data_IF_657618976849
#
_entry.id   IF_657618976849
#
_cell.length_a   1.000
_cell.length_b   1.000
_cell.length_c   1.000
_cell.angle_alpha   90.00
_cell.angle_beta   90.00
_cell.angle_gamma   90.00
#
_symmetry.space_group_name_H-M   'P 1'
#
loop_
_entity.id
_entity.type
_entity.pdbx_description
1 polymer ?
#
# COMPACT_ATOMS: atom_id res chain seq x y z
N UNK A 1 28.21 -21.47 15.46
CA UNK A 1 27.26 -21.24 14.61
C UNK A 1 25.82 -20.60 14.65
N UNK A 2 25.58 -19.08 13.83
CA UNK A 2 24.55 -19.09 13.86
C UNK A 2 23.10 -19.68 13.75
N UNK A 3 22.28 -19.60 14.62
CA UNK A 3 20.97 -20.26 14.61
C UNK A 3 20.05 -19.69 13.25
N UNK A 4 19.75 -21.00 12.33
CA UNK A 4 18.82 -20.69 11.10
C UNK A 4 17.55 -19.25 11.05
N UNK A 5 17.20 -19.37 12.63
CA UNK A 5 15.80 -18.67 12.94
C UNK A 5 16.77 -17.28 12.99
N UNK A 6 17.71 -16.97 13.80
CA UNK A 6 18.42 -15.42 13.68
C UNK A 6 18.55 -14.77 12.59
N UNK A 7 18.78 -15.77 11.43
CA UNK A 7 18.88 -15.36 10.10
C UNK A 7 17.43 -14.83 9.40
N UNK A 8 16.74 -15.82 9.54
CA UNK A 8 15.32 -15.52 9.25
C UNK A 8 14.59 -14.31 9.96
N UNK A 9 14.95 -13.98 11.30
CA UNK A 9 14.50 -12.52 11.45
C UNK A 9 15.29 -11.37 11.10
N UNK A 10 16.43 -11.70 11.07
CA UNK A 10 17.67 -10.30 10.37
C UNK A 10 17.32 -10.16 8.75
N UNK A 11 16.49 -11.40 8.09
CA UNK A 11 16.25 -10.97 6.55
C UNK A 11 14.56 -10.29 6.63
N UNK A 12 14.18 -10.76 7.60
CA UNK A 12 12.46 -9.99 7.84
C UNK A 12 13.36 -8.58 7.94
N UNK A 13 14.06 -7.81 9.28
CA UNK A 13 14.44 -6.90 9.36
C UNK A 13 14.52 -6.04 8.17
N UNK A 14 15.67 -6.70 7.28
CA UNK A 14 15.56 -6.14 6.03
C UNK A 14 14.50 -5.66 5.15
N UNK A 15 13.59 -6.95 5.01
CA UNK A 15 12.36 -6.25 4.23
C UNK A 15 11.75 -5.56 4.46
N UNK A 16 11.60 -5.61 5.76
CA UNK A 16 10.73 -4.42 6.70
C UNK A 16 11.71 -2.93 6.30
N UNK A 17 13.00 -3.04 6.20
CA UNK A 17 13.36 -1.27 6.25
C UNK A 17 13.19 -1.26 4.46
N UNK A 18 13.13 -2.29 3.86
CA UNK A 18 13.05 -1.98 2.34
C UNK A 18 11.68 -1.40 2.06
N UNK A 19 10.70 -1.81 2.84
CA UNK A 19 9.19 -1.60 2.45
C UNK A 19 9.34 -0.39 2.85
N UNK A 20 9.77 -0.06 4.45
CA UNK A 20 9.50 1.35 4.80
C UNK A 20 10.35 2.51 3.82
N UNK A 21 11.30 2.07 3.10
CA UNK A 21 11.71 2.97 2.03
C UNK A 21 10.45 2.92 0.94
N UNK A 22 10.22 2.16 0.24
CA UNK A 22 8.90 2.19 -0.91
C UNK A 22 7.87 3.05 0.09
N UNK A 23 7.46 3.22 0.94
CA UNK A 23 6.30 3.63 1.38
C UNK A 23 6.65 5.33 2.07
N UNK A 24 8.08 5.77 1.67
CA UNK A 24 8.40 6.60 1.79
C UNK A 24 8.49 7.58 0.39
N UNK A 25 9.05 6.55 -0.87
CA UNK A 25 9.14 6.87 -1.83
C UNK A 25 7.24 7.24 -2.89
N UNK A 26 6.27 6.34 -2.67
CA UNK A 26 5.24 6.35 -2.42
C UNK A 26 4.78 7.46 -1.73
N UNK A 27 4.60 7.84 -0.71
CA UNK A 27 4.49 9.07 0.00
C UNK A 27 4.70 10.16 -0.92
N UNK A 28 6.12 10.35 -1.15
CA UNK A 28 6.91 11.42 -2.26
C UNK A 28 5.81 11.65 -3.49
N UNK A 29 5.88 10.51 -4.03
CA UNK A 29 5.20 10.38 -5.57
C UNK A 29 3.14 10.97 -5.21
N UNK A 30 2.81 10.62 -4.49
CA UNK A 30 1.47 10.82 -4.20
C UNK A 30 1.47 12.45 -3.59
N UNK A 31 2.36 13.04 -3.15
CA UNK A 31 2.43 14.05 -2.53
C UNK A 31 2.82 15.40 -3.69
N UNK A 32 3.72 14.64 -4.88
CA UNK A 32 4.31 15.55 -5.68
C UNK A 32 3.04 15.59 -7.24
N UNK A 33 2.37 14.32 -7.39
CA UNK A 33 2.15 14.32 -8.28
C UNK A 33 1.98 13.44 -9.29
N UNK A 34 3.65 12.95 -9.07
CA UNK A 34 4.07 11.99 -9.93
C UNK A 34 3.78 10.86 -9.99
N UNK A 35 3.01 10.28 -10.92
CA UNK A 35 2.04 9.21 -10.75
C UNK A 35 3.42 8.34 -11.56
N UNK A 36 4.41 8.70 -12.34
CA UNK A 36 4.85 7.64 -12.65
C UNK A 36 6.09 6.44 -12.34
N UNK A 37 6.28 6.55 -10.99
CA UNK A 37 6.81 5.37 -10.38
C UNK A 37 5.61 4.40 -9.38
N UNK A 38 4.34 5.33 -9.45
CA UNK A 38 3.74 4.19 -8.27
C UNK A 38 3.23 2.82 -8.60
N UNK A 39 2.92 2.73 -10.20
CA UNK A 39 3.08 1.16 -10.60
C UNK A 39 4.20 0.13 -10.23
N UNK A 40 5.14 0.48 -9.84
CA UNK A 40 6.79 -0.15 -9.71
C UNK A 40 6.98 -0.07 -8.28
N UNK A 41 6.41 1.03 -7.79
CA UNK A 41 6.72 1.11 -6.07
C UNK A 41 5.14 -0.36 -5.36
N UNK A 42 4.09 -0.22 -5.94
CA UNK A 42 3.41 -0.88 -5.43
C UNK A 42 3.33 -2.41 -5.67
N UNK A 43 4.00 -2.99 -6.93
CA UNK A 43 4.14 -3.99 -7.44
C UNK A 43 5.62 -4.82 -6.45
N UNK A 44 6.55 -3.78 -6.40
CA UNK A 44 7.69 -4.45 -5.20
C UNK A 44 7.08 -4.36 -3.86
N UNK A 45 6.06 -3.30 -3.17
CA UNK A 45 5.58 -3.70 -2.03
C UNK A 45 4.96 -4.89 -1.92
N UNK A 46 3.95 -5.49 -3.09
CA UNK A 46 3.15 -6.37 -2.91
C UNK A 46 4.26 -7.64 -2.94
N UNK A 47 5.42 -7.60 -3.70
CA UNK A 47 6.41 -9.07 -3.47
C UNK A 47 6.90 -8.79 -2.40
N UNK A 48 7.53 -7.52 -0.98
CA UNK A 48 7.99 -7.75 -0.26
C UNK A 48 7.00 -8.14 0.75
N UNK A 49 5.79 -8.12 0.85
CA UNK A 49 4.52 -8.51 1.85
C UNK A 49 4.44 -9.95 1.95
N UNK A 50 4.29 -10.78 0.21
CA UNK A 50 4.53 -12.01 0.15
C UNK A 50 5.84 -12.75 0.78
N UNK A 51 7.54 -11.81 0.48
CA UNK A 51 8.44 -12.39 1.11
C UNK A 51 8.54 -12.49 3.00
N UNK A 52 7.99 -11.33 3.53
CA UNK A 52 7.27 -10.91 4.90
C UNK A 52 6.55 -11.95 5.55
N UNK A 53 5.54 -12.50 4.55
CA UNK A 53 4.48 -13.48 5.42
C UNK A 53 5.39 -14.77 4.93
N UNK A 54 6.22 -14.81 4.35
CA UNK A 54 6.51 -16.30 4.20
C UNK A 54 7.82 -16.64 5.24
N UNK A 55 8.72 -15.62 5.76
CA UNK A 55 9.55 -15.20 6.58
C UNK A 55 8.36 -15.59 8.23
N UNK A 56 7.51 -15.12 8.19
CA UNK A 56 6.76 -15.26 9.63
C UNK A 56 6.20 -16.75 9.68
N UNK A 57 5.70 -17.15 8.87
CA UNK A 57 5.23 -18.50 8.27
C UNK A 57 6.36 -19.48 9.40
N UNK A 58 7.97 -18.71 8.99
CA UNK A 58 9.02 -19.78 9.03
C UNK A 58 9.74 -19.56 10.54
N UNK A 59 8.93 -18.32 10.82
CA UNK A 59 9.03 -18.25 12.61
C UNK A 59 8.91 -19.11 13.38
N UNK A 60 9.25 -20.06 14.19
CA UNK A 60 9.59 -20.87 15.02
C UNK A 60 10.01 -19.77 16.76
N UNK A 61 9.15 -20.02 17.42
CA UNK A 61 9.18 -19.62 19.00
C UNK A 61 10.79 -19.75 19.59
N UNK A 62 11.40 -18.97 19.66
CA UNK A 62 13.03 -19.25 20.24
C UNK A 62 12.90 -19.07 21.73
N UNK A 63 14.15 -19.43 22.30
CA UNK A 63 14.30 -19.02 23.88
C UNK A 63 15.10 -17.69 23.86
N UNK A 64 14.55 -16.86 24.75
CA UNK A 64 14.91 -15.25 25.23
C UNK A 64 16.41 -14.85 24.84
N UNK A 65 16.91 -15.05 24.27
CA UNK A 65 18.97 -14.18 24.09
C UNK A 65 18.53 -12.97 24.01
N UNK A 66 19.62 -12.15 24.75
CA UNK A 66 19.45 -10.55 24.49
C UNK A 66 19.50 -9.97 23.17
N UNK A 67 20.47 -10.66 22.28
CA UNK A 67 20.66 -10.49 20.99
C UNK A 67 19.12 -10.61 20.28
N UNK A 68 18.29 -11.67 20.67
CA UNK A 68 16.95 -12.33 19.91
C UNK A 68 15.78 -10.91 20.49
N UNK A 69 16.19 -10.86 21.69
CA UNK A 69 15.19 -9.54 22.12
C UNK A 69 15.14 -8.04 21.28
N UNK A 70 16.64 -8.00 21.05
CA UNK A 70 17.02 -6.94 20.65
C UNK A 70 16.04 -6.78 19.03
N UNK A 71 16.30 -7.88 18.54
CA UNK A 71 16.00 -7.75 16.89
C UNK A 71 14.59 -7.81 16.76
N UNK A 72 14.05 -8.36 18.17
CA UNK A 72 12.51 -8.65 18.04
C UNK A 72 12.13 -7.11 17.91
N UNK A 73 12.79 -6.20 19.21
CA UNK A 73 12.44 -4.99 19.25
C UNK A 73 12.53 -4.18 18.52
N UNK A 74 13.68 -4.05 17.78
CA UNK A 74 13.86 -3.78 15.95
C UNK A 74 12.55 -3.98 15.03
N UNK A 75 12.00 -5.13 15.10
CA UNK A 75 10.99 -5.53 13.93
C UNK A 75 9.69 -4.55 14.54
N UNK A 76 9.62 -4.93 16.06
CA UNK A 76 8.12 -3.75 15.76
C UNK A 76 8.55 -2.60 16.19
N UNK A 77 9.72 -1.76 16.31
CA UNK A 77 9.35 -0.58 15.74
C UNK A 77 9.62 -0.58 14.13
N UNK A 78 9.86 -1.40 13.02
CA UNK A 78 9.79 -1.01 11.94
C UNK A 78 8.04 -0.93 11.67
N UNK A 79 7.54 -2.36 12.23
CA UNK A 79 6.00 -2.43 11.74
C UNK A 79 5.23 -1.24 12.13
N UNK A 80 5.56 -0.46 13.60
CA UNK A 80 4.72 1.15 13.91
C UNK A 80 4.74 1.67 13.03
N UNK A 81 5.84 2.12 12.27
CA UNK A 81 6.56 2.68 11.10
C UNK A 81 5.51 2.69 9.92
N UNK A 82 5.92 1.61 9.79
CA UNK A 82 5.31 1.01 8.43
C UNK A 82 3.53 1.19 8.33
N UNK A 83 2.67 0.86 9.22
CA UNK A 83 1.53 1.34 9.95
C UNK A 83 1.36 2.62 9.77
N UNK A 84 2.06 3.42 10.54
CA UNK A 84 2.04 4.83 10.53
C UNK A 84 2.10 5.53 8.68
N UNK A 85 3.22 5.38 7.84
CA UNK A 85 3.20 5.63 6.51
C UNK A 85 2.35 5.13 5.68
N UNK A 86 1.40 3.52 6.33
CA UNK A 86 0.67 3.14 4.64
C UNK A 86 -0.42 4.10 5.72
N UNK A 87 -0.88 4.00 6.54
CA UNK A 87 -2.32 4.68 6.79
C UNK A 87 -1.94 6.08 6.48
N UNK A 88 -0.85 6.57 6.42
CA UNK A 88 -0.65 8.21 6.15
C UNK A 88 -0.54 8.35 4.21
N UNK A 89 -0.15 7.50 3.61
CA UNK A 89 -0.90 6.86 2.20
C UNK A 89 -1.81 6.87 1.78
N UNK A 90 -2.53 6.34 2.68
CA UNK A 90 -4.07 6.27 2.38
C UNK A 90 -4.59 7.13 2.62
N UNK A 91 -4.99 8.07 3.87
CA UNK A 91 -5.52 9.24 3.82
C UNK A 91 -5.05 10.34 2.46
N UNK A 92 -4.00 10.31 1.88
CA UNK A 92 -3.72 11.38 0.98
C UNK A 92 -4.34 10.57 -0.41
N UNK A 93 -4.22 9.09 -0.85
CA UNK A 93 -4.82 8.70 -1.68
C UNK A 93 -6.56 9.08 -1.47
N UNK A 94 -7.35 8.70 -0.19
CA UNK A 94 -8.75 8.83 -0.11
C UNK A 94 -9.16 10.58 -0.10
N UNK A 95 -7.82 11.29 0.00
CA UNK A 95 -8.00 12.53 0.03
C UNK A 95 -7.78 13.48 -1.87
N UNK A 96 -7.31 12.60 -2.62
CA UNK A 96 -7.07 12.92 -3.74
C UNK A 96 -8.20 12.13 -4.75
N UNK A 97 -8.95 11.38 -4.63
CA UNK A 97 -10.05 10.21 -5.04
C UNK A 97 -11.45 11.17 -4.68
N UNK A 98 -11.87 11.90 -3.31
CA UNK A 98 -12.65 12.98 -3.18
C UNK A 98 -12.50 14.25 -3.85
N UNK A 99 -11.42 14.72 -4.25
CA UNK A 99 -11.28 15.92 -4.82
C UNK A 99 -11.35 15.41 -6.08
N UNK A 100 -11.10 14.22 -6.90
CA UNK A 100 -11.18 14.16 -8.55
C UNK A 100 -12.69 14.24 -8.89
N UNK A 101 -13.45 13.41 -7.60
CA UNK A 101 -15.07 12.81 -7.61
C UNK A 101 -15.59 14.39 -7.54
N UNK A 102 -15.31 15.29 -7.07
CA UNK A 102 -15.98 16.60 -6.47
C UNK A 102 -15.89 17.54 -8.08
N UNK A 103 -14.52 17.26 -8.81
CA UNK A 103 -14.33 17.87 -9.49
C UNK A 103 -15.25 17.21 -11.09
N UNK A 104 -15.06 15.65 -10.87
CA UNK A 104 -16.03 15.22 -11.85
C UNK A 104 -17.90 16.33 -11.51
N UNK A 105 -18.06 15.74 -10.19
CA UNK A 105 -19.12 16.22 -9.86
C UNK A 105 -19.77 17.90 -10.88
N UNK A 106 -18.40 18.39 -10.53
CA UNK A 106 -18.82 20.35 -10.96
C UNK A 106 -18.71 20.25 -12.72
N UNK A 107 -17.89 19.55 -13.26
CA UNK A 107 -17.42 19.88 -14.53
C UNK A 107 -18.43 18.88 -15.12
N UNK A 108 -18.86 17.90 -15.12
CA UNK A 108 -19.94 16.65 -15.77
C UNK A 108 -21.23 16.37 -15.02
N UNK A 109 -21.30 16.81 -13.52
CA UNK A 109 -22.82 16.54 -12.86
C UNK A 109 -22.93 15.32 -12.83
N UNK A 110 -21.94 14.06 -12.85
CA UNK A 110 -21.61 12.87 -12.45
C UNK A 110 -20.91 12.80 -11.29
N UNK A 111 -20.41 11.75 -10.43
CA UNK A 111 -19.95 11.44 -9.73
C UNK A 111 -18.65 10.63 -9.96
N UNK A 112 -19.10 9.63 -10.99
CA UNK A 112 -18.33 8.60 -11.58
C UNK A 112 -17.80 8.99 -12.87
N UNK A 113 -17.20 8.48 -13.17
CA UNK A 113 -16.01 9.12 -14.52
C UNK A 113 -16.36 8.10 -15.56
N UNK A 114 -17.16 8.65 -17.06
CA UNK A 114 -17.59 8.29 -18.09
C UNK A 114 -16.90 7.56 -18.61
N UNK A 115 -15.24 7.15 -18.59
CA UNK A 115 -14.17 7.16 -19.09
C UNK A 115 -13.04 6.46 -17.84
N UNK A 116 -12.89 5.02 -17.94
CA UNK A 116 -12.02 4.66 -17.34
C UNK A 116 -10.38 4.78 -17.86
N UNK A 117 -9.12 4.54 -17.58
CA UNK A 117 -8.14 4.68 -18.20
C UNK A 117 -8.42 3.72 -19.27
N UNK A 118 -8.80 2.50 -19.16
CA UNK A 118 -9.16 1.57 -20.55
C UNK A 118 -9.78 1.85 -21.83
N UNK A 119 -10.64 3.58 -21.74
CA UNK A 119 -11.53 3.63 -22.63
C UNK A 119 -12.92 3.23 -22.50
N UNK A 120 -13.34 2.74 -22.39
CA UNK A 120 -14.54 1.39 -21.69
C UNK A 120 -15.43 2.37 -20.75
N UNK A 121 -16.89 2.52 -21.40
CA UNK A 121 -17.83 3.43 -20.69
C UNK A 121 -18.37 2.00 -19.68
N UNK A 122 -18.17 2.17 -18.86
CA UNK A 122 -19.12 1.15 -17.74
C UNK A 122 -21.17 1.64 -18.31
N UNK A 123 -21.03 1.31 -18.85
CA UNK A 123 -23.07 1.18 -19.01
C UNK A 123 -23.63 -0.34 -18.87
N UNK A 124 -24.05 -0.42 -17.75
CA UNK A 124 -24.87 -1.74 -17.15
C UNK A 124 -26.18 -0.91 -16.53
N UNK A 125 -26.87 -0.02 -17.33
CA UNK A 125 -28.55 -0.03 -17.58
C UNK A 125 -29.28 -0.39 -16.59
N UNK A 126 -29.97 0.75 -16.11
CA UNK A 126 -31.40 0.00 -16.22
C UNK A 126 -32.11 1.33 -17.27
N UNK A 127 -33.00 1.11 -17.52
CA UNK A 127 -33.78 1.63 -18.59
C UNK A 127 -35.23 2.56 -17.99
N UNK A 128 -35.38 3.48 -18.48
CA UNK A 128 -36.58 4.16 -19.01
C UNK A 128 -37.30 5.09 -18.12
N UNK A 129 -38.10 6.48 -18.20
CA UNK A 129 -38.28 6.72 -19.68
C UNK A 129 -38.28 8.18 -19.83
N UNK A 130 -38.18 8.99 -20.91
CA UNK A 130 -38.38 10.13 -20.93
C UNK A 130 -38.93 10.36 -22.12
N UNK A 131 -40.52 11.18 -22.05
CA UNK A 131 -41.58 11.64 -23.17
C UNK A 131 -43.05 10.88 -22.91
N UNK A 132 -43.96 11.03 -22.74
CA UNK A 132 -44.22 12.54 -23.80
C UNK A 132 -45.52 13.13 -23.69
N UNK A 133 -46.22 14.31 -23.47
CA UNK A 133 -47.30 14.72 -23.62
C UNK A 133 -47.75 15.73 -22.08
#
# INVERSE_FOLDING_TARGET
MESPTSTALQQQIGALETLLQLLHQEEHCLQSGDMTALESIAAEKERLYQSISALETRRHPQPSTAAHLELQAQRRALLGRIILHNQRNGQIIGALERFNRGAWQILFGTSDPLYTDGGTTQHSAQRHLIGSA
#
